data_IF_129644291747
#
_entry.id   IF_129644291747
#
_cell.length_a   1.000
_cell.length_b   1.000
_cell.length_c   1.000
_cell.angle_alpha   90.00
_cell.angle_beta   90.00
_cell.angle_gamma   90.00
#
_symmetry.space_group_name_H-M   'P 1'
#
loop_
_entity.id
_entity.type
_entity.pdbx_description
1 polymer ?
#
# COMPACT_ATOMS: atom_id res chain seq x y z
N UNK A 1 24.59 30.86 -16.71
CA UNK A 1 23.68 30.64 -16.04
C UNK A 1 23.72 28.97 -14.64
N UNK A 2 24.34 29.55 -13.89
CA UNK A 2 25.01 28.71 -12.84
C UNK A 2 23.65 27.98 -11.60
N UNK A 3 23.20 26.46 -12.69
CA UNK A 3 22.09 25.85 -11.52
C UNK A 3 22.77 25.39 -10.03
N UNK A 4 21.71 25.96 -9.43
CA UNK A 4 22.08 26.17 -7.82
C UNK A 4 22.47 24.64 -7.21
N UNK A 5 23.05 24.02 -7.31
CA UNK A 5 23.35 22.66 -6.72
C UNK A 5 22.80 22.31 -5.31
N UNK A 6 22.54 23.41 -4.96
CA UNK A 6 21.37 23.02 -3.36
C UNK A 6 20.18 22.95 -3.26
N UNK A 7 19.85 23.66 -5.01
CA UNK A 7 18.02 23.28 -4.95
C UNK A 7 18.03 21.89 -5.67
N UNK A 8 18.85 21.35 -6.48
CA UNK A 8 18.96 20.02 -6.90
C UNK A 8 19.33 18.78 -6.03
N UNK A 9 19.97 19.18 -4.91
CA UNK A 9 19.97 18.36 -3.51
C UNK A 9 18.92 18.17 -2.68
N UNK A 10 18.48 19.56 -2.59
CA UNK A 10 17.24 19.60 -1.61
C UNK A 10 15.66 18.83 -2.81
N UNK A 11 16.05 18.70 -3.79
CA UNK A 11 15.15 17.73 -4.29
C UNK A 11 14.67 16.39 -4.23
N UNK A 12 16.34 15.93 -4.54
CA UNK A 12 16.25 14.82 -3.97
C UNK A 12 16.07 14.35 -2.48
N UNK A 13 16.53 14.81 -1.74
CA UNK A 13 15.81 14.69 0.08
C UNK A 13 14.14 14.81 -0.25
N UNK A 14 13.31 15.63 -0.92
CA UNK A 14 11.98 15.48 -1.05
C UNK A 14 11.75 14.24 -1.74
N UNK A 15 12.66 13.72 -3.41
CA UNK A 15 12.11 12.56 -3.22
C UNK A 15 12.48 11.36 -2.21
N UNK A 16 13.54 11.32 -1.68
CA UNK A 16 13.77 10.14 -1.11
C UNK A 16 12.40 10.51 0.23
N UNK A 17 12.23 11.31 0.88
CA UNK A 17 10.93 11.46 1.99
C UNK A 17 9.65 10.92 1.36
N UNK A 18 9.36 11.21 -0.12
CA UNK A 18 8.14 10.68 -0.36
C UNK A 18 8.22 9.40 -0.99
N UNK A 19 9.17 8.83 -1.20
CA UNK A 19 9.57 7.14 -1.74
C UNK A 19 9.32 6.26 -0.03
N UNK A 20 10.02 7.39 0.65
CA UNK A 20 9.50 6.47 2.54
C UNK A 20 7.54 6.53 3.09
N UNK A 21 7.75 7.62 2.59
CA UNK A 21 5.94 7.67 2.79
C UNK A 21 5.20 6.55 2.03
N UNK A 22 5.60 6.94 0.99
CA UNK A 22 4.87 5.69 -0.23
C UNK A 22 4.95 4.05 0.55
N UNK A 23 6.14 3.74 0.84
CA UNK A 23 6.49 2.64 1.46
C UNK A 23 5.91 2.15 2.92
N UNK A 24 6.21 3.29 3.38
CA UNK A 24 4.90 3.04 5.16
C UNK A 24 3.91 3.16 4.72
N UNK A 25 3.26 3.68 3.32
CA UNK A 25 1.65 3.93 3.07
C UNK A 25 1.43 2.48 2.56
N UNK A 26 1.88 1.65 2.11
CA UNK A 26 2.14 0.53 1.52
C UNK A 26 2.26 -0.78 2.67
N UNK A 27 3.38 -0.76 3.55
CA UNK A 27 3.42 -1.29 4.50
C UNK A 27 2.55 -1.48 6.22
N UNK A 28 1.41 -0.52 5.66
CA UNK A 28 0.65 -0.25 6.59
C UNK A 28 -0.53 -0.70 6.15
N UNK A 29 -1.32 -1.20 4.79
CA UNK A 29 -2.14 -1.89 4.58
C UNK A 29 -1.83 -3.50 4.48
N UNK A 30 -0.92 -3.71 4.46
CA UNK A 30 -0.78 -5.06 4.66
C UNK A 30 -1.80 -6.25 6.15
N UNK A 31 -1.27 -5.25 7.18
CA UNK A 31 -2.25 -5.71 8.71
C UNK A 31 -3.92 -5.91 8.08
N UNK A 32 -4.10 -4.92 7.85
CA UNK A 32 -5.89 -4.54 7.24
C UNK A 32 -5.97 -5.78 6.50
N UNK A 33 -5.23 -5.78 5.40
CA UNK A 33 -5.55 -6.72 4.52
C UNK A 33 -5.44 -7.90 4.69
N UNK A 34 -4.60 -8.46 5.78
CA UNK A 34 -5.01 -10.04 6.35
C UNK A 34 -5.90 -9.87 7.37
N UNK A 35 -6.15 -9.21 7.92
CA UNK A 35 -6.96 -9.52 9.22
C UNK A 35 -8.63 -9.49 8.15
N UNK A 36 -8.62 -9.14 6.95
CA UNK A 36 -9.84 -9.29 5.78
C UNK A 36 -10.07 -10.43 5.55
N UNK A 37 -8.83 -11.05 5.50
CA UNK A 37 -8.31 -12.33 4.86
C UNK A 37 -9.23 -13.28 6.32
N UNK A 38 -8.72 -12.97 7.38
CA UNK A 38 -9.19 -13.64 8.70
C UNK A 38 -10.96 -13.62 8.23
N UNK A 39 -11.37 -12.63 7.90
CA UNK A 39 -12.78 -12.42 8.21
C UNK A 39 -13.55 -13.25 7.08
N UNK A 40 -12.92 -13.34 6.14
CA UNK A 40 -13.43 -13.86 4.82
C UNK A 40 -13.39 -15.60 5.16
N UNK A 41 -12.28 -16.07 6.16
CA UNK A 41 -11.86 -17.35 6.48
C UNK A 41 -13.96 -17.70 7.06
N UNK A 42 -14.02 -16.53 7.98
CA UNK A 42 -15.30 -16.68 9.15
C UNK A 42 -16.76 -17.04 8.22
N UNK A 43 -16.52 -16.65 7.04
CA UNK A 43 -17.73 -16.75 6.11
C UNK A 43 -18.52 -18.10 6.07
N UNK A 44 -19.56 -18.75 6.32
CA UNK A 44 -20.03 -20.00 6.49
C UNK A 44 -19.91 -20.63 4.79
N UNK A 45 -20.58 -19.71 3.96
CA UNK A 45 -20.93 -19.59 2.74
C UNK A 45 -19.76 -20.14 2.02
N UNK A 46 -19.50 -20.69 1.12
CA UNK A 46 -18.28 -21.00 0.24
C UNK A 46 -18.44 -20.24 -0.90
N UNK A 47 -19.37 -19.68 -1.64
CA UNK A 47 -19.76 -18.98 -2.40
C UNK A 47 -19.27 -17.74 -2.15
N UNK A 48 -20.00 -17.15 -1.17
CA UNK A 48 -19.67 -15.59 -0.88
C UNK A 48 -18.54 -15.45 -0.16
N UNK A 49 -18.04 -16.59 0.67
CA UNK A 49 -16.32 -16.37 0.73
C UNK A 49 -15.53 -16.42 -0.40
N UNK A 50 -15.59 -17.05 -1.40
CA UNK A 50 -15.32 -17.01 -2.91
C UNK A 50 -15.05 -15.47 -3.78
N UNK A 51 -16.32 -15.57 -3.57
CA UNK A 51 -16.86 -13.64 -4.71
C UNK A 51 -15.77 -12.89 -3.32
N UNK A 52 -16.40 -12.75 -2.32
CA UNK A 52 -15.66 -11.61 -1.60
C UNK A 52 -13.77 -11.69 -1.76
N UNK A 53 -13.45 -12.97 -1.65
CA UNK A 53 -11.69 -13.32 -1.91
C UNK A 53 -11.53 -12.60 -3.30
N UNK A 54 -12.14 -13.23 -4.04
CA UNK A 54 -11.75 -12.35 -5.53
C UNK A 54 -11.97 -11.03 -5.67
N UNK A 55 -12.90 -10.32 -4.95
CA UNK A 55 -12.41 -8.97 -4.80
C UNK A 55 -11.79 -8.23 -3.73
N UNK A 56 -11.11 -8.95 -3.12
CA UNK A 56 -10.10 -8.52 -2.30
C UNK A 56 -8.35 -8.57 -2.94
N UNK A 57 -8.58 -9.32 -4.13
CA UNK A 57 -7.25 -9.47 -4.63
C UNK A 57 -7.29 -8.48 -5.53
N UNK A 58 -8.49 -7.94 -5.92
CA UNK A 58 -8.25 -6.67 -7.12
C UNK A 58 -7.97 -5.86 -6.00
N UNK A 59 -7.80 -5.84 -5.19
CA UNK A 59 -7.74 -4.13 -4.40
C UNK A 59 -5.99 -4.14 -3.73
N UNK A 60 -5.67 -5.08 -3.54
CA UNK A 60 -4.11 -5.33 -3.03
C UNK A 60 -3.66 -5.16 -3.94
#
# INVERSE_FOLDING_TARGET
MRMNAKSQMQSYWSYSVAIRQEIQRFESVHPSIYAIYDLIEAIPDPLIQQQIREHVVCIE
#
